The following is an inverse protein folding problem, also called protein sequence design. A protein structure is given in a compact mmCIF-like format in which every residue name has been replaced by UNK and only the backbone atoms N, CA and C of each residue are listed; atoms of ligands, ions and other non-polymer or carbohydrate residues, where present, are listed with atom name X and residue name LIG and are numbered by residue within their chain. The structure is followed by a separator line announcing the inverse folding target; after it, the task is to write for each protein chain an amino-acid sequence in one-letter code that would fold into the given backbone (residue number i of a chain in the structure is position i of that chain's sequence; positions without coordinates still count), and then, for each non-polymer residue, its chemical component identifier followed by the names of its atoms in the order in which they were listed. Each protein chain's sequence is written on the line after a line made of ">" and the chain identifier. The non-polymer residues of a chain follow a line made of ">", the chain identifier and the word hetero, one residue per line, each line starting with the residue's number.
data_IF_462494243617
#
_entry.id   IF_462494243617
#
_cell.length_a   1.000
_cell.length_b   1.000
_cell.length_c   1.000
_cell.angle_alpha   90.00
_cell.angle_beta   90.00
_cell.angle_gamma   90.00
#
_symmetry.space_group_name_H-M   'P 1'
#
loop_
_entity.id
_entity.type
_entity.pdbx_description
1 polymer ?
#
# COMPACT_ATOMS: atom_id res chain seq x y z
N UNK A 1 -6.12 -13.47 14.34
CA UNK A 1 -7.34 -13.34 13.89
C UNK A 1 -7.67 -12.17 12.22
N UNK A 2 -7.84 -11.04 13.26
CA UNK A 2 -7.80 -10.00 12.38
C UNK A 2 -6.70 -9.18 11.55
N UNK A 3 -6.07 -9.46 12.37
CA UNK A 3 -4.55 -8.80 12.02
C UNK A 3 -4.05 -9.55 10.85
N UNK A 4 -3.82 -10.94 10.54
CA UNK A 4 -3.20 -11.99 9.41
C UNK A 4 -3.61 -11.66 8.42
N UNK A 5 -5.32 -11.53 8.25
CA UNK A 5 -6.17 -11.18 7.02
C UNK A 5 -5.78 -9.66 6.84
N UNK A 6 -5.16 -8.51 7.28
CA UNK A 6 -4.68 -7.65 6.76
C UNK A 6 -2.84 -7.27 6.42
N UNK A 7 -2.25 -8.18 6.57
CA UNK A 7 -1.01 -8.59 6.16
C UNK A 7 -1.07 -9.30 5.11
N UNK A 8 -1.91 -10.53 4.92
CA UNK A 8 -1.97 -10.77 3.54
C UNK A 8 -2.99 -10.97 2.32
N UNK A 9 -3.37 -9.38 2.51
CA UNK A 9 -4.65 -8.71 1.89
C UNK A 9 -2.76 -7.80 1.18
N UNK A 10 -2.11 -6.93 2.18
CA UNK A 10 -1.08 -6.65 1.82
C UNK A 10 -0.51 -6.93 0.25
N UNK A 11 -0.07 -7.91 1.25
CA UNK A 11 1.08 -8.91 -0.02
C UNK A 11 0.50 -9.42 -1.14
N UNK A 12 -0.67 -9.59 -0.92
CA UNK A 12 -1.53 -10.12 -2.45
C UNK A 12 -1.55 -8.82 -3.25
N UNK A 13 -1.87 -7.69 -2.86
CA UNK A 13 -1.72 -6.24 -3.41
C UNK A 13 -0.28 -5.66 -3.93
N UNK A 14 0.63 -5.83 -3.28
CA UNK A 14 2.22 -5.88 -3.65
C UNK A 14 2.45 -6.78 -4.76
N UNK A 15 2.23 -8.22 -4.81
CA UNK A 15 2.32 -9.13 -5.51
C UNK A 15 1.70 -8.93 -6.71
N UNK A 16 0.33 -8.40 -7.01
CA UNK A 16 -0.21 -7.61 -8.04
C UNK A 16 0.46 -7.02 -8.73
N UNK A 17 1.17 -5.74 -7.84
CA UNK A 17 1.42 -4.43 -8.56
C UNK A 17 2.89 -4.78 -9.08
N UNK A 18 3.46 -5.50 -8.84
CA UNK A 18 5.23 -6.26 -8.97
C UNK A 18 4.47 -7.03 -10.22
N UNK A 19 3.80 -7.79 -10.49
CA UNK A 19 2.97 -7.98 -11.82
C UNK A 19 2.45 -7.46 -13.19
N UNK A 20 2.24 -6.47 -12.21
CA UNK A 20 1.85 -5.15 -13.45
C UNK A 20 3.41 -4.13 -13.85
N UNK A 21 4.21 -4.12 -13.35
CA UNK A 21 5.63 -3.58 -13.15
C UNK A 21 6.28 -4.75 -14.33
N UNK A 22 6.13 -5.89 -13.76
CA UNK A 22 6.85 -6.60 -14.88
C UNK A 22 6.62 -6.93 -16.00
N UNK A 23 5.18 -6.39 -16.20
CA UNK A 23 4.37 -6.83 -18.04
C UNK A 23 4.96 -5.11 -18.63
N UNK A 24 4.23 -4.23 -17.95
CA UNK A 24 5.29 -3.06 -18.22
C UNK A 24 6.94 -2.76 -18.43
N UNK A 25 7.29 -3.67 -18.21
CA UNK A 25 8.63 -3.37 -18.31
C UNK A 25 9.04 -4.41 -19.55
N UNK A 26 8.14 -5.27 -19.92
CA UNK A 26 8.42 -6.24 -20.86
C UNK A 26 8.93 -5.51 -21.98
N UNK A 27 7.28 -4.71 -22.16
CA UNK A 27 7.53 -4.07 -23.72
C UNK A 27 6.71 -4.28 -24.34
N UNK A 28 6.09 -5.69 -24.45
CA UNK A 28 5.00 -6.41 -25.10
C UNK A 28 4.17 -5.84 -25.62
N UNK A 29 3.25 -4.80 -24.40
CA UNK A 29 2.05 -4.73 -24.47
C UNK A 29 2.03 -3.30 -25.67
N UNK A 30 0.69 -3.52 -26.17
CA UNK A 30 0.29 -2.37 -26.83
C UNK A 30 -0.11 -0.76 -26.08
N UNK A 31 -0.07 0.54 -26.27
CA UNK A 31 -0.60 1.28 -25.90
C UNK A 31 -1.60 1.27 -24.97
N UNK A 32 -3.03 0.96 -25.31
CA UNK A 32 -3.76 0.57 -24.89
C UNK A 32 -3.54 -0.19 -23.78
N UNK A 33 -3.25 -1.13 -23.94
CA UNK A 33 -2.64 -1.95 -22.70
C UNK A 33 -1.73 -1.69 -21.66
N UNK A 34 -0.72 -0.88 -21.76
CA UNK A 34 -0.26 0.05 -21.16
C UNK A 34 -0.76 0.74 -20.41
N UNK A 35 -2.22 1.65 -20.93
CA UNK A 35 -2.70 2.07 -19.85
C UNK A 35 -3.75 1.75 -19.20
N UNK A 36 -3.78 0.28 -19.43
CA UNK A 36 -5.17 -0.29 -18.38
C UNK A 36 -3.66 -1.10 -17.24
N UNK A 37 -2.97 -1.56 -17.61
CA UNK A 37 -1.79 -1.58 -16.46
C UNK A 37 -1.77 -0.52 -15.75
N UNK A 38 -1.75 0.34 -16.16
CA UNK A 38 -1.26 1.42 -15.31
C UNK A 38 -2.18 2.11 -14.50
N UNK A 39 -3.29 2.21 -14.67
CA UNK A 39 -4.62 2.64 -14.30
C UNK A 39 -4.99 1.36 -12.85
N UNK A 40 -4.70 0.19 -13.49
CA UNK A 40 -4.95 -0.61 -12.65
C UNK A 40 -3.54 -0.65 -11.30
N UNK A 41 -2.56 -0.20 -11.34
CA UNK A 41 -1.08 -0.08 -10.52
C UNK A 41 -1.76 1.21 -10.05
N UNK A 42 -2.27 1.71 -10.24
CA UNK A 42 -2.56 3.17 -9.60
C UNK A 42 -3.91 2.97 -8.54
N UNK A 43 -5.01 1.89 -8.81
CA UNK A 43 -5.77 1.34 -8.32
C UNK A 43 -5.48 0.38 -7.00
N UNK A 44 -4.42 -0.47 -7.20
CA UNK A 44 -4.02 -1.09 -6.74
C UNK A 44 -3.17 -0.18 -5.63
N UNK A 45 -1.94 0.65 -5.32
CA UNK A 45 -1.29 1.65 -4.64
C UNK A 45 -2.21 2.33 -3.90
N UNK A 46 -3.24 2.82 -4.41
CA UNK A 46 -4.52 3.24 -3.56
C UNK A 46 -5.00 2.23 -2.46
N UNK A 47 -5.22 1.02 -2.87
CA UNK A 47 -5.47 0.31 -1.80
C UNK A 47 -4.24 -0.86 -1.35
N UNK A 48 -3.09 -0.65 -1.25
CA UNK A 48 -2.22 -0.47 -0.55
C UNK A 48 -2.17 0.56 0.60
N UNK A 49 -2.23 1.76 0.57
CA UNK A 49 -2.02 2.67 1.54
C UNK A 49 -3.22 3.11 2.50
N UNK A 50 -4.75 3.02 1.63
CA UNK A 50 -5.79 2.07 2.55
C UNK A 50 -5.70 1.53 3.67
N UNK A 51 -5.21 0.38 3.23
CA UNK A 51 -5.46 -1.11 4.74
C UNK A 51 -3.53 -0.54 5.07
N UNK A 52 -2.75 -0.09 4.70
CA UNK A 52 -1.95 1.16 6.21
C UNK A 52 -2.38 1.59 6.73
N UNK A 53 -3.28 2.73 6.49
CA UNK A 53 -4.34 3.45 7.42
C UNK A 53 -4.75 2.73 8.12
N UNK A 54 -5.99 1.77 7.70
CA UNK A 54 -6.82 1.23 8.51
C UNK A 54 -5.68 0.38 9.98
N UNK A 55 -4.84 -0.01 9.65
CA UNK A 55 -3.87 -1.05 10.27
C UNK A 55 -3.22 0.05 11.46
N UNK A 56 -2.95 1.51 11.11
CA UNK A 56 -2.28 2.24 11.74
C UNK A 56 -3.52 3.38 12.86
N UNK A 57 -4.67 2.98 12.60
CA UNK A 57 -5.54 3.59 12.84
C UNK A 57 -5.97 2.41 13.93
N UNK A 58 -5.98 1.57 14.31
CA UNK A 58 -6.46 -0.09 15.23
C UNK A 58 -5.27 -0.16 15.50
N UNK A 59 -4.16 0.15 15.57
CA UNK A 59 -2.67 0.60 16.36
C UNK A 59 -3.20 0.99 17.62
N UNK A 60 -2.83 2.56 16.66
CA UNK A 60 -3.73 3.61 17.31
C UNK A 60 -4.38 3.12 18.68
N UNK A 61 -5.41 2.93 18.64
CA UNK A 61 -7.14 2.70 19.19
C UNK A 61 -6.40 1.51 20.34
N UNK A 62 -5.95 0.54 19.94
CA UNK A 62 -5.69 -0.29 20.84
C UNK A 62 -4.28 0.19 22.04
N UNK A 63 -3.24 0.68 21.59
CA UNK A 63 -2.18 1.61 22.51
C UNK A 63 -3.33 2.50 23.59
N UNK A 64 -4.24 3.63 22.35
CA UNK A 64 -4.97 4.17 23.39
C UNK A 64 -5.68 3.52 24.42
N UNK A 65 -6.51 2.15 24.54
CA UNK A 65 -7.42 1.79 25.55
C UNK A 65 -6.10 0.63 26.30
N UNK A 66 -4.79 0.64 26.11
CA UNK A 66 -3.89 -0.15 27.11
C UNK A 66 -3.03 0.82 28.02
N UNK A 67 -3.77 2.09 28.35
CA UNK A 67 -3.37 3.06 29.59
C UNK A 67 -1.94 3.35 28.97
N UNK A 68 -0.87 2.98 27.89
CA UNK A 68 0.70 3.52 28.05
C UNK A 68 0.78 4.57 27.07
N UNK A 69 1.15 5.62 27.85
CA UNK A 69 1.39 6.57 27.48
C UNK A 69 2.67 6.82 26.64
N UNK A 70 1.97 6.54 25.00
CA UNK A 70 3.37 6.71 24.27
C UNK A 70 2.99 7.59 23.08
N UNK A 71 3.64 8.23 23.23
CA UNK A 71 4.36 9.55 22.24
C UNK A 71 5.03 8.91 21.13
N UNK A 72 4.15 8.50 20.21
CA UNK A 72 4.61 7.83 18.74
C UNK A 72 3.72 8.72 17.47
N UNK A 73 4.10 9.67 17.33
CA UNK A 73 3.53 10.58 15.91
C UNK A 73 3.86 10.15 15.03
N UNK A 74 2.73 9.20 14.38
CA UNK A 74 2.79 8.72 12.77
C UNK A 74 2.85 10.05 12.35
N UNK A 75 3.63 10.33 11.21
CA UNK A 75 3.33 10.64 10.06
C UNK A 75 3.50 9.98 8.78
N UNK A 76 2.40 10.68 8.35
CA UNK A 76 2.25 10.03 6.93
C UNK A 76 3.81 9.91 6.60
N UNK A 77 3.74 8.32 5.71
CA UNK A 77 4.98 8.32 4.69
C UNK A 77 5.05 9.07 3.65
N UNK A 78 5.82 10.17 3.37
CA UNK A 78 6.51 10.78 2.55
C UNK A 78 7.04 9.95 2.42
N UNK A 79 6.71 9.54 0.53
CA UNK A 79 7.99 9.23 0.01
C UNK A 79 8.63 10.42 -0.58
N UNK A 80 9.99 10.63 0.02
CA UNK A 80 10.76 12.00 -0.31
C UNK A 80 11.55 11.91 -1.53
N UNK A 81 10.79 11.84 -2.61
CA UNK A 81 11.26 12.00 -4.47
C UNK A 81 10.76 13.31 -4.18
N UNK A 82 12.08 13.59 -3.97
CA UNK A 82 12.36 15.09 -4.47
C UNK A 82 14.55 14.74 -4.66
N UNK A 83 14.41 14.63 -5.57
CA UNK A 83 15.69 15.17 -6.11
C UNK A 83 15.89 14.14 -7.72
N UNK A 84 15.87 15.11 -8.95
CA UNK A 84 16.21 15.36 -9.96
C UNK A 84 16.05 14.53 -10.92
#
# INVERSE_FOLDING_TARGET
>A
MTTDNLIHQYEKHLKNLEDIVRKMESGELSLEASLKQYEEGISLIRQCQQALNDAQQKVQILMQNSNQPSQISLEPFHDQSDDA
#
